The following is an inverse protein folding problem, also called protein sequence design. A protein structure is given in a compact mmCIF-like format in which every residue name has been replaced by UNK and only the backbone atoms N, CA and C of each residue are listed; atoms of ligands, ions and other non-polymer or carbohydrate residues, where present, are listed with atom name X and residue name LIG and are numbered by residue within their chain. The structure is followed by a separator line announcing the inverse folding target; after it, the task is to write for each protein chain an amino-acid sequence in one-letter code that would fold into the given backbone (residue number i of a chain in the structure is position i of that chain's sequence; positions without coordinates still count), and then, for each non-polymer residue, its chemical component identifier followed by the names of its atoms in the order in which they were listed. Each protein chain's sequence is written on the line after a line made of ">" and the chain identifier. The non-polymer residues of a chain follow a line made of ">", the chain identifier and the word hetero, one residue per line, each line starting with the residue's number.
data_IF_268849868433
#
_entry.id   IF_268849868433
#
_cell.length_a   1.000
_cell.length_b   1.000
_cell.length_c   1.000
_cell.angle_alpha   90.00
_cell.angle_beta   90.00
_cell.angle_gamma   90.00
#
_symmetry.space_group_name_H-M   'P 1'
#
loop_
_entity.id
_entity.type
_entity.pdbx_description
1 polymer ?
#
# COMPACT_ATOMS: atom_id res chain seq x y z
N UNK A 1 2.69 -7.65 -27.76
CA UNK A 1 3.65 -8.07 -26.87
C UNK A 1 2.47 -8.09 -25.90
N UNK A 2 2.32 -8.62 -24.87
CA UNK A 2 0.94 -9.18 -24.18
C UNK A 2 1.88 -8.44 -22.71
N UNK A 3 0.69 -6.69 -22.61
CA UNK A 3 1.25 -6.35 -21.53
C UNK A 3 1.28 -7.24 -19.95
N UNK A 4 2.21 -7.00 -19.51
CA UNK A 4 3.06 -8.04 -18.19
C UNK A 4 1.71 -7.78 -17.06
N UNK A 5 1.19 -8.57 -16.37
CA UNK A 5 0.19 -8.07 -15.63
C UNK A 5 1.41 -8.08 -14.36
N UNK A 6 0.95 -6.86 -13.78
CA UNK A 6 1.61 -6.57 -12.29
C UNK A 6 0.71 -6.93 -11.04
N UNK A 7 1.03 -6.82 -10.09
CA UNK A 7 0.73 -7.38 -8.74
C UNK A 7 0.43 -6.01 -8.17
N UNK A 8 -0.72 -5.09 -7.72
CA UNK A 8 -1.28 -4.10 -7.33
C UNK A 8 -1.37 -4.57 -5.38
N UNK A 9 -0.48 -3.96 -4.54
CA UNK A 9 -0.66 -4.33 -3.02
C UNK A 9 -1.45 -2.67 -2.77
N UNK A 10 -2.37 -3.68 -2.23
CA UNK A 10 -3.35 -2.70 -1.48
C UNK A 10 -2.71 -1.63 -0.13
N UNK A 11 -2.73 -0.80 0.29
CA UNK A 11 -2.20 0.12 1.70
C UNK A 11 -3.55 -0.13 2.30
N UNK A 12 -3.89 -0.43 3.89
CA UNK A 12 -4.97 0.20 4.84
C UNK A 12 -5.67 1.39 4.36
N UNK A 13 -4.47 2.28 4.78
CA UNK A 13 -5.27 3.69 5.00
C UNK A 13 -5.26 4.31 3.34
N UNK A 14 -4.87 3.27 2.17
CA UNK A 14 -5.43 3.63 0.75
C UNK A 14 -6.88 3.31 0.91
N UNK A 15 -6.88 2.24 1.17
CA UNK A 15 -8.40 1.23 0.87
C UNK A 15 -9.63 1.95 1.53
N UNK A 16 -8.96 2.36 3.00
CA UNK A 16 -10.06 3.02 3.85
C UNK A 16 -10.64 4.39 3.04
N UNK A 17 -9.92 4.77 2.63
CA UNK A 17 -10.02 6.69 1.78
C UNK A 17 -10.73 6.51 0.67
N UNK A 18 -10.24 5.27 -0.06
CA UNK A 18 -11.17 4.99 -1.38
C UNK A 18 -12.32 4.37 -1.53
N UNK A 19 -13.00 3.88 -0.26
CA UNK A 19 -14.05 3.27 -0.08
C UNK A 19 -14.56 4.47 0.42
N UNK A 20 -14.13 5.93 1.13
CA UNK A 20 -15.35 7.52 2.04
C UNK A 20 -15.03 7.37 0.27
N UNK A 21 -14.62 7.93 -0.90
CA UNK A 21 -14.87 8.37 -1.97
C UNK A 21 -15.79 7.81 -2.94
N UNK A 22 -16.93 8.43 -3.09
CA UNK A 22 -17.81 7.94 -3.97
C UNK A 22 -18.26 9.04 -4.86
N UNK A 23 -18.85 8.35 -6.28
CA UNK A 23 -20.06 8.72 -7.41
C UNK A 23 -21.11 8.34 -7.29
N UNK A 24 -22.15 8.76 -7.76
CA UNK A 24 -22.99 8.27 -8.32
C UNK A 24 -23.10 6.76 -7.53
N UNK A 25 -22.87 6.54 -6.80
CA UNK A 25 -22.80 5.47 -5.99
C UNK A 25 -22.14 4.40 -5.81
N UNK A 26 -21.23 4.53 -6.51
CA UNK A 26 -19.74 3.42 -6.93
C UNK A 26 -18.72 4.24 -5.90
N UNK A 27 -18.00 3.77 -5.51
CA UNK A 27 -16.58 3.53 -4.57
C UNK A 27 -15.05 3.95 -5.58
N UNK A 28 -14.57 5.16 -5.34
CA UNK A 28 -13.44 4.81 -5.65
C UNK A 28 -12.47 3.67 -5.96
N UNK A 29 -12.79 3.06 -5.15
CA UNK A 29 -11.82 2.08 -4.56
C UNK A 29 -12.15 0.85 -5.73
N UNK A 30 -13.66 0.39 -5.85
CA UNK A 30 -14.36 -0.17 -7.23
C UNK A 30 -13.82 0.35 -8.38
N UNK A 31 -13.71 1.63 -9.27
CA UNK A 31 -13.25 1.91 -10.20
C UNK A 31 -11.59 1.69 -10.21
N UNK A 32 -10.80 1.53 -9.23
CA UNK A 32 -9.50 0.89 -8.79
C UNK A 32 -9.39 -0.34 -8.98
N UNK A 33 -10.32 -1.29 -8.75
CA UNK A 33 -10.13 -2.53 -8.69
C UNK A 33 -10.54 -3.19 -10.55
N UNK A 34 -11.24 -2.32 -10.98
CA UNK A 34 -11.08 -2.21 -12.85
C UNK A 34 -9.97 -1.65 -13.32
N UNK A 35 -8.83 -1.18 -13.10
CA UNK A 35 -7.72 -0.89 -13.17
C UNK A 35 -7.12 -2.02 -14.54
N UNK A 36 -6.75 -2.19 -15.57
CA UNK A 36 -6.59 -3.39 -16.58
C UNK A 36 -5.45 -3.30 -16.15
N UNK A 37 -4.72 -4.98 -16.29
CA UNK A 37 -3.50 -5.70 -15.96
C UNK A 37 -2.93 -5.44 -14.32
N UNK A 38 -3.96 -5.36 -13.70
CA UNK A 38 -3.56 -5.71 -12.17
C UNK A 38 -4.43 -6.82 -11.87
N UNK A 39 -3.15 -7.20 -10.95
CA UNK A 39 -4.12 -8.80 -9.99
C UNK A 39 -3.81 -7.84 -8.25
N UNK A 40 -4.79 -7.48 -7.82
CA UNK A 40 -4.74 -6.95 -6.53
C UNK A 40 -4.36 -7.87 -5.37
N UNK A 41 -3.99 -7.20 -4.59
CA UNK A 41 -3.02 -8.54 -3.04
C UNK A 41 -3.23 -7.64 -1.70
N UNK A 42 -3.56 -7.90 -0.69
CA UNK A 42 -3.51 -7.95 0.34
C UNK A 42 -3.18 -8.56 1.55
N UNK A 43 -2.03 -7.80 2.49
CA UNK A 43 -2.24 -9.19 4.06
C UNK A 43 -3.44 -9.32 4.44
N UNK A 44 -3.49 -10.32 5.26
CA UNK A 44 -4.78 -10.56 6.20
C UNK A 44 -4.94 -9.58 7.34
N UNK A 45 -3.70 -8.97 7.57
CA UNK A 45 -4.01 -7.93 8.60
C UNK A 45 -4.54 -6.81 8.15
N UNK A 46 -4.86 -6.11 7.03
CA UNK A 46 -5.33 -5.00 6.75
C UNK A 46 -6.69 -5.36 6.66
N UNK A 47 -7.15 -6.83 7.03
CA UNK A 47 -9.01 -6.96 7.00
C UNK A 47 -9.00 -6.58 9.09
N UNK A 48 -8.05 -6.85 9.56
CA UNK A 48 -8.15 -6.90 10.77
C UNK A 48 -7.95 -5.41 11.09
N UNK A 49 -7.29 -4.15 10.72
CA UNK A 49 -7.11 -2.96 10.89
C UNK A 49 -8.27 -2.41 10.41
N UNK A 50 -9.04 -2.45 9.61
CA UNK A 50 -10.38 -2.43 8.34
C UNK A 50 -11.68 -2.53 10.05
N UNK A 51 -11.42 -3.55 9.40
CA UNK A 51 -12.85 -3.86 10.53
C UNK A 51 -12.45 -3.58 11.80
N UNK A 52 -11.84 -2.61 12.75
CA UNK A 52 -11.48 -2.21 13.78
C UNK A 52 -12.06 -0.21 13.58
N UNK A 53 -11.23 0.27 12.71
CA UNK A 53 -11.37 1.55 11.98
C UNK A 53 -12.39 1.82 11.20
N UNK A 54 -12.40 1.39 10.12
CA UNK A 54 -13.60 1.18 8.87
C UNK A 54 -14.16 0.12 8.37
N UNK A 55 -15.18 -0.24 9.44
CA UNK A 55 -16.06 -1.46 8.86
C UNK A 55 -16.41 -1.60 7.52
N UNK A 56 -17.11 -0.23 6.73
CA UNK A 56 -17.09 -0.47 5.85
C UNK A 56 -16.42 -0.53 4.95
N UNK A 57 -15.35 0.07 4.77
CA UNK A 57 -14.12 -0.47 3.65
C UNK A 57 -13.78 -1.68 3.87
N UNK A 58 -13.67 -2.70 5.75
CA UNK A 58 -13.91 -4.05 6.21
C UNK A 58 -14.93 -4.77 5.32
N UNK A 59 -15.87 -4.78 5.31
CA UNK A 59 -16.89 -5.71 4.56
C UNK A 59 -16.77 -5.82 3.20
N UNK A 60 -16.56 -4.34 2.51
CA UNK A 60 -16.04 -4.16 0.77
C UNK A 60 -15.47 -5.17 0.77
N UNK A 61 -13.52 -5.28 1.49
CA UNK A 61 -12.49 -6.25 1.47
C UNK A 61 -12.77 -7.17 1.09
N UNK A 62 -13.70 -7.89 2.60
CA UNK A 62 -14.00 -8.97 2.44
C UNK A 62 -14.84 -9.68 1.30
N UNK A 63 -15.51 -9.13 0.86
CA UNK A 63 -16.47 -9.18 -0.35
C UNK A 63 -15.70 -9.37 -1.76
N UNK A 64 -14.89 -8.22 -1.67
CA UNK A 64 -13.83 -8.61 -3.04
C UNK A 64 -12.68 -9.77 -3.19
N UNK A 65 -12.26 -9.99 -1.09
CA UNK A 65 -11.73 -11.26 -1.15
C UNK A 65 -12.33 -12.51 -1.96
N UNK A 66 -14.34 -12.61 -1.44
CA UNK A 66 -14.73 -13.62 -1.36
C UNK A 66 -15.18 -14.00 -3.18
N UNK A 67 -15.11 -12.73 -3.54
CA UNK A 67 -15.36 -12.79 -5.09
C UNK A 67 -14.13 -13.09 -5.93
N UNK A 68 -13.37 -13.07 -5.30
CA UNK A 68 -11.33 -13.48 -6.16
C UNK A 68 -11.20 -12.30 -6.86
N UNK A 69 -11.54 -11.21 -6.65
CA UNK A 69 -11.24 -9.55 -7.18
C UNK A 69 -9.75 -9.13 -6.59
N UNK A 70 -9.76 -9.74 -5.28
CA UNK A 70 -8.13 -9.15 -4.34
C UNK A 70 -8.03 -10.50 -3.92
N UNK A 71 -6.56 -10.83 -4.06
CA UNK A 71 -5.81 -12.26 -3.51
C UNK A 71 -5.43 -11.29 -1.91
N UNK A 72 -6.06 -12.41 -0.47
CA UNK A 72 -5.49 -11.94 0.45
C UNK A 72 -4.44 -13.23 1.08
N UNK A 73 -3.53 -12.89 1.53
CA UNK A 73 -2.24 -13.83 1.67
C UNK A 73 -2.25 -13.28 3.44
N UNK A 74 -2.17 -14.50 4.11
CA UNK A 74 -1.43 -14.94 5.61
C UNK A 74 -0.21 -15.02 5.42
N UNK A 75 0.72 -14.58 6.82
CA UNK A 75 1.69 -14.92 7.28
C UNK A 75 1.90 -16.64 6.85
N UNK A 76 1.10 -17.83 7.32
CA UNK A 76 1.34 -19.04 6.63
C UNK A 76 1.58 -19.47 5.46
N UNK A 77 0.54 -18.31 4.41
CA UNK A 77 0.57 -18.65 2.96
C UNK A 77 2.00 -18.51 2.79
N UNK A 78 2.39 -17.25 3.28
CA UNK A 78 3.84 -16.58 2.72
C UNK A 78 4.35 -17.70 2.95
N UNK A 79 4.95 -18.29 4.00
CA UNK A 79 5.88 -19.13 4.97
C UNK A 79 5.93 -20.38 4.17
N UNK A 80 4.77 -20.67 3.88
CA UNK A 80 4.62 -22.44 2.91
C UNK A 80 5.04 -21.93 1.80
N UNK A 81 4.72 -21.10 1.28
CA UNK A 81 5.15 -20.40 -0.32
C UNK A 81 6.87 -20.70 -0.19
N UNK A 82 7.61 -19.34 0.44
CA UNK A 82 8.60 -19.50 0.17
C UNK A 82 9.19 -20.97 0.93
N UNK A 83 8.65 -21.77 1.88
CA UNK A 83 9.23 -23.12 2.37
C UNK A 83 9.35 -24.27 0.76
N UNK A 84 8.68 -23.56 -0.10
CA UNK A 84 8.22 -24.78 -1.80
C UNK A 84 9.63 -24.01 -2.30
N UNK A 85 9.97 -22.77 -2.25
CA UNK A 85 11.07 -21.86 -3.15
C UNK A 85 12.58 -22.50 -2.61
N UNK A 86 12.50 -21.96 -1.42
CA UNK A 86 14.06 -21.85 -0.68
C UNK A 86 14.27 -22.73 0.41
N UNK A 87 12.94 -23.78 0.48
CA UNK A 87 13.15 -24.81 1.57
C UNK A 87 13.09 -24.45 3.30
N UNK A 88 14.44 -24.90 3.84
CA UNK A 88 13.92 -24.56 5.53
C UNK A 88 14.86 -23.28 5.87
N UNK A 89 15.22 -22.26 4.50
CA UNK A 89 15.75 -20.96 4.82
C UNK A 89 14.28 -19.92 4.58
N UNK A 90 13.30 -20.42 4.86
CA UNK A 90 12.03 -19.56 4.40
C UNK A 90 11.67 -18.76 5.37
N UNK A 91 12.25 -19.32 7.03
CA UNK A 91 11.94 -18.27 7.87
C UNK A 91 13.21 -17.39 7.85
N UNK A 92 14.09 -17.62 7.17
CA UNK A 92 15.22 -16.06 7.87
C UNK A 92 14.85 -15.79 5.94
N UNK A 93 13.82 -15.89 5.00
CA UNK A 93 13.60 -14.56 4.51
C UNK A 93 12.69 -13.91 5.14
N UNK A 94 11.06 -14.60 5.71
CA UNK A 94 10.02 -14.08 5.88
C UNK A 94 10.83 -13.23 7.18
N UNK A 95 11.91 -13.38 8.38
CA UNK A 95 12.93 -13.08 8.98
C UNK A 95 13.03 -11.53 8.40
N UNK A 96 14.10 -11.68 7.48
CA UNK A 96 14.57 -10.69 6.64
C UNK A 96 13.58 -9.50 6.21
N UNK A 97 12.57 -10.08 5.74
CA UNK A 97 10.92 -9.06 5.14
C UNK A 97 10.67 -8.05 6.28
N UNK A 98 10.75 -8.56 6.99
CA UNK A 98 9.83 -8.11 8.17
C UNK A 98 10.39 -7.14 9.30
N UNK A 99 11.95 -7.70 9.41
CA UNK A 99 12.83 -6.64 9.96
C UNK A 99 13.07 -5.35 8.89
N UNK A 100 12.91 -5.59 8.01
CA UNK A 100 13.39 -4.72 6.77
C UNK A 100 11.81 -3.91 6.51
N UNK A 101 10.62 -4.44 6.16
CA UNK A 101 9.52 -3.48 6.60
C UNK A 101 9.07 -2.96 7.87
N UNK A 102 9.80 -3.33 9.15
CA UNK A 102 9.86 -2.47 10.30
C UNK A 102 10.74 -1.36 10.49
N UNK A 103 11.33 -0.87 9.36
CA UNK A 103 12.12 0.30 8.76
C UNK A 103 11.42 1.37 9.04
N UNK A 104 10.24 0.89 8.64
CA UNK A 104 9.08 2.04 7.56
C UNK A 104 8.74 2.53 8.94
N UNK A 105 8.94 2.12 10.10
CA UNK A 105 8.21 2.90 11.54
C UNK A 105 9.33 3.63 12.13
N UNK A 106 10.41 2.46 12.34
CA UNK A 106 11.80 2.98 12.73
C UNK A 106 12.70 2.10 12.73
N UNK A 107 14.14 2.27 13.08
CA UNK A 107 15.09 1.51 12.47
C UNK A 107 15.08 0.35 14.23
N UNK A 108 14.58 0.91 15.19
CA UNK A 108 14.52 -0.10 16.50
C UNK A 108 13.34 -0.70 17.01
N UNK A 109 12.15 -0.67 16.01
CA UNK A 109 10.75 -1.02 15.58
C UNK A 109 11.33 -2.87 15.76
N UNK A 110 12.27 -3.17 15.08
CA UNK A 110 12.43 -4.55 15.23
C UNK A 110 12.85 -5.60 16.33
N UNK A 111 13.95 -5.18 16.86
CA UNK A 111 14.57 -5.36 18.02
C UNK A 111 13.70 -5.34 18.99
N UNK A 112 12.64 -4.00 19.34
CA UNK A 112 11.54 -3.82 20.71
C UNK A 112 10.83 -5.32 20.75
N UNK A 113 10.37 -5.40 19.03
CA UNK A 113 9.62 -6.71 19.48
C UNK A 113 9.45 -7.65 18.83
N UNK A 114 10.54 -8.16 18.08
CA UNK A 114 10.85 -9.13 17.45
C UNK A 114 12.13 -9.97 17.71
N UNK A 115 12.83 -9.17 18.67
CA UNK A 115 14.28 -10.28 18.68
C UNK A 115 13.98 -11.61 19.36
N UNK A 116 13.07 -12.07 19.68
CA UNK A 116 12.64 -13.56 20.26
C UNK A 116 12.44 -14.06 18.67
N UNK A 117 12.25 -13.74 17.95
CA UNK A 117 12.57 -14.80 16.61
C UNK A 117 13.68 -15.16 15.88
N UNK A 118 14.52 -14.08 16.20
CA UNK A 118 16.12 -13.99 15.93
C UNK A 118 16.54 -15.04 16.71
N UNK A 119 16.15 -15.25 18.17
CA UNK A 119 16.72 -16.12 19.00
C UNK A 119 16.01 -17.18 18.75
N UNK A 120 15.07 -17.85 18.40
CA UNK A 120 13.94 -18.86 17.50
C UNK A 120 14.60 -19.61 16.02
N UNK A 121 15.76 -18.65 15.66
CA UNK A 121 16.07 -19.02 14.29
C UNK A 121 17.10 -19.64 14.73
N UNK A 122 18.15 -19.08 16.06
CA UNK A 122 19.61 -19.38 15.97
C UNK A 122 19.70 -20.57 16.85
N UNK A 123 18.64 -21.09 18.06
CA UNK A 123 18.49 -21.95 18.72
C UNK A 123 17.73 -23.15 18.18
N UNK A 124 17.11 -23.16 17.18
CA UNK A 124 16.55 -24.30 16.70
C UNK A 124 16.75 -25.29 16.00
N UNK A 125 16.88 -26.79 16.18
CA UNK A 125 17.10 -27.85 15.72
C UNK A 125 16.33 -28.06 14.33
N UNK A 126 17.37 -28.99 13.77
CA UNK A 126 17.08 -29.05 12.13
C UNK A 126 15.77 -29.13 11.72
N UNK A 127 14.35 -29.75 12.55
CA UNK A 127 13.24 -29.96 12.49
C UNK A 127 12.24 -28.42 12.97
N UNK A 128 12.52 -27.05 12.36
CA UNK A 128 12.12 -26.09 12.98
C UNK A 128 10.17 -25.99 12.55
N UNK A 129 9.59 -25.99 13.24
CA UNK A 129 8.18 -26.13 13.35
C UNK A 129 7.79 -24.63 12.67
N UNK A 130 6.75 -24.40 11.75
CA UNK A 130 6.36 -23.66 11.37
C UNK A 130 5.15 -23.06 12.20
N UNK A 131 4.62 -24.02 13.43
CA UNK A 131 3.44 -23.48 14.42
C UNK A 131 3.64 -22.72 15.34
N UNK A 132 5.20 -23.39 15.38
CA UNK A 132 5.91 -22.81 16.62
C UNK A 132 6.25 -21.56 16.25
N UNK A 133 7.02 -21.16 15.01
CA UNK A 133 7.38 -19.96 14.41
C UNK A 133 5.81 -18.92 14.32
N UNK A 134 4.79 -19.17 13.68
CA UNK A 134 3.55 -18.35 13.83
C UNK A 134 3.26 -18.14 14.93
N UNK A 135 3.49 -19.32 15.72
CA UNK A 135 2.73 -18.61 17.36
C UNK A 135 3.64 -17.65 18.12
N UNK A 136 5.36 -17.65 18.03
CA UNK A 136 5.85 -16.76 18.11
C UNK A 136 5.98 -15.67 17.84
N UNK A 137 5.20 -15.40 16.31
CA UNK A 137 4.82 -14.11 15.76
C UNK A 137 4.40 -13.48 16.01
N UNK A 138 2.85 -14.56 16.48
CA UNK A 138 1.70 -13.94 17.04
C UNK A 138 1.82 -13.34 18.03
N UNK A 139 2.97 -13.78 18.87
CA UNK A 139 2.83 -13.23 20.10
C UNK A 139 3.59 -11.98 20.49
N UNK A 140 4.79 -11.57 19.36
CA UNK A 140 5.20 -10.56 19.28
C UNK A 140 4.05 -9.34 18.53
N UNK A 141 3.87 -9.39 17.78
CA UNK A 141 2.51 -8.78 17.00
C UNK A 141 1.66 -8.32 18.13
N UNK A 142 0.83 -9.38 19.36
CA UNK A 142 -0.01 -8.96 20.48
C UNK A 142 0.76 -7.73 21.33
N UNK A 143 2.17 -7.88 21.72
CA UNK A 143 2.50 -6.72 22.53
C UNK A 143 2.39 -5.68 21.56
N UNK A 144 2.37 -5.37 19.96
CA UNK A 144 2.66 -4.12 19.70
C UNK A 144 0.93 -3.19 19.97
N UNK A 145 1.17 -1.96 20.62
CA UNK A 145 0.02 -1.88 20.63
C UNK A 145 -0.77 -1.48 19.44
N UNK A 146 -2.33 -1.22 19.89
CA UNK A 146 -3.51 -0.96 18.77
C UNK A 146 -2.82 0.29 17.47
N UNK A 147 -2.14 1.19 18.13
CA UNK A 147 -1.56 2.36 17.39
C UNK A 147 -0.62 2.37 16.23
N UNK A 148 0.23 1.31 16.34
CA UNK A 148 1.79 1.28 15.11
C UNK A 148 0.90 0.58 14.37
N UNK A 149 1.21 1.36 13.09
CA UNK A 149 1.25 1.22 11.80
C UNK A 149 1.81 0.27 11.24
N UNK A 150 1.26 -0.95 11.94
CA UNK A 150 1.36 -2.46 11.44
C UNK A 150 1.43 -3.32 10.83
N UNK A 151 0.21 -2.76 9.49
CA UNK A 151 -0.70 -3.34 9.09
C UNK A 151 0.43 -2.99 7.22
N UNK A 152 1.10 -1.47 7.32
CA UNK A 152 1.94 -1.15 6.52
C UNK A 152 3.33 -2.11 6.69
N UNK A 153 3.50 -2.67 7.81
CA UNK A 153 4.59 -3.64 7.83
C UNK A 153 4.18 -4.71 7.10
N UNK A 154 3.37 -5.62 7.12
CA UNK A 154 2.76 -6.28 6.95
C UNK A 154 2.52 -6.21 5.34
N UNK A 155 2.16 -5.16 4.72
CA UNK A 155 2.14 -5.05 3.74
C UNK A 155 3.91 -4.99 3.12
N UNK A 156 4.45 -4.56 3.25
CA UNK A 156 5.90 -4.82 3.33
C UNK A 156 6.28 -5.88 3.06
N UNK A 157 5.72 -7.09 4.09
CA UNK A 157 6.32 -8.48 3.73
C UNK A 157 5.95 -8.83 2.55
N UNK A 158 4.30 -9.32 2.68
CA UNK A 158 3.29 -8.91 1.22
C UNK A 158 4.69 -8.80 0.06
N UNK A 159 5.04 -7.61 -0.11
CA UNK A 159 5.45 -6.98 -1.31
C UNK A 159 6.76 -7.69 -1.24
N UNK A 160 7.58 -7.68 -0.26
CA UNK A 160 9.08 -8.40 -0.48
C UNK A 160 8.62 -9.81 -1.02
N UNK A 161 7.92 -10.95 -0.49
CA UNK A 161 7.06 -12.05 -1.31
C UNK A 161 6.97 -12.15 -2.64
N UNK A 162 6.12 -10.96 -2.81
CA UNK A 162 5.59 -11.05 -4.34
C UNK A 162 6.50 -10.65 -5.41
N UNK A 163 7.89 -9.89 -5.04
CA UNK A 163 8.82 -9.52 -5.50
C UNK A 163 10.10 -10.80 -5.85
N UNK A 164 10.38 -11.57 -4.53
CA UNK A 164 10.75 -12.67 -4.95
C UNK A 164 10.58 -13.88 -5.46
N UNK A 165 8.78 -13.81 -5.76
CA UNK A 165 8.47 -15.17 -5.74
C UNK A 165 7.41 -14.77 -7.36
N UNK A 166 7.42 -13.44 -7.73
CA UNK A 166 6.93 -13.29 -9.15
C UNK A 166 7.84 -12.45 -10.03
N UNK A 167 7.86 -12.73 -11.39
CA UNK A 167 8.60 -12.47 -11.94
C UNK A 167 7.77 -11.06 -12.43
N UNK A 168 6.82 -10.73 -12.09
CA UNK A 168 5.74 -9.70 -12.45
C UNK A 168 6.16 -8.19 -11.73
N UNK A 169 5.86 -6.94 -12.12
CA UNK A 169 6.36 -5.56 -11.47
C UNK A 169 5.06 -5.28 -10.59
N UNK A 170 5.76 -5.48 -9.56
CA UNK A 170 5.21 -5.03 -8.06
C UNK A 170 5.10 -3.57 -7.97
N UNK A 171 3.69 -3.15 -7.56
CA UNK A 171 3.05 -2.01 -7.11
C UNK A 171 2.46 -1.93 -6.08
N UNK A 172 2.80 -0.80 -5.01
CA UNK A 172 2.29 0.13 -3.90
C UNK A 172 0.38 0.80 -4.19
N UNK A 173 -0.25 0.69 -4.19
CA UNK A 173 -1.54 1.51 -3.77
C UNK A 173 -1.56 2.37 -2.62
N UNK A 174 -0.92 3.31 -1.92
CA UNK A 174 -0.82 3.71 -0.67
C UNK A 174 -1.61 5.02 -0.47
N UNK A 175 -1.86 5.45 0.20
CA UNK A 175 -2.01 6.87 0.88
C UNK A 175 -1.44 8.11 0.14
N UNK A 176 -1.78 8.79 0.74
CA UNK A 176 -1.15 10.45 0.31
C UNK A 176 0.11 10.87 1.39
N UNK A 177 -0.71 10.07 2.54
CA UNK A 177 0.54 10.17 3.25
C UNK A 177 2.43 9.77 2.81
N UNK A 178 3.19 10.79 3.32
CA UNK A 178 4.48 10.74 2.73
C UNK A 178 5.25 9.79 3.30
N UNK A 179 4.86 9.50 5.11
CA UNK A 179 5.77 8.77 5.62
C UNK A 179 5.67 6.79 4.75
N UNK A 180 4.60 6.63 4.75
CA UNK A 180 3.95 5.55 4.36
C UNK A 180 4.87 5.15 2.83
N UNK A 181 4.49 6.34 1.80
CA UNK A 181 5.00 6.00 0.60
C UNK A 181 6.53 6.53 0.51
N UNK A 182 7.29 6.86 1.04
CA UNK A 182 8.66 6.86 1.59
C UNK A 182 9.34 5.46 1.98
N UNK A 183 8.66 4.58 2.20
CA UNK A 183 8.91 3.62 3.30
C UNK A 183 8.87 2.74 2.24
N UNK A 184 7.80 2.47 1.47
CA UNK A 184 7.48 1.43 -0.19
C UNK A 184 8.40 1.87 -0.85
N UNK A 185 8.39 3.83 -1.39
CA UNK A 185 9.58 3.78 -2.89
C UNK A 185 11.12 3.88 -2.36
N UNK A 186 11.42 3.77 -1.16
CA UNK A 186 12.71 3.78 -0.90
C UNK A 186 13.19 2.50 -0.80
N UNK A 187 12.79 1.94 0.21
CA UNK A 187 13.08 0.52 1.26
C UNK A 187 12.90 -0.67 0.35
N UNK A 188 11.74 -0.49 -0.54
CA UNK A 188 11.50 -1.69 -1.61
C UNK A 188 11.64 -1.16 -2.80
N UNK A 189 12.07 -0.03 -3.18
CA UNK A 189 12.55 0.51 -4.80
C UNK A 189 11.38 -0.02 -6.01
N UNK A 190 10.07 -0.14 -5.18
CA UNK A 190 8.50 -0.55 -5.83
C UNK A 190 7.84 0.83 -6.34
N UNK A 191 7.20 0.97 -7.30
CA UNK A 191 6.52 2.39 -7.51
C UNK A 191 5.50 2.76 -6.66
N UNK A 192 4.86 3.61 -6.83
CA UNK A 192 4.27 4.19 -5.62
C UNK A 192 3.07 4.31 -6.44
N UNK A 193 1.70 4.37 -6.15
CA UNK A 193 0.61 4.95 -7.02
C UNK A 193 -0.52 5.75 -5.31
N UNK A 194 -0.41 6.81 -5.34
CA UNK A 194 -0.71 7.60 -4.25
C UNK A 194 -2.34 7.79 -4.97
N UNK A 195 -3.34 7.69 -3.62
CA UNK A 195 -4.81 8.24 -3.62
C UNK A 195 -4.78 9.61 -5.33
N UNK A 196 -4.13 10.58 -4.25
CA UNK A 196 -4.23 11.70 -5.75
C UNK A 196 -3.52 11.18 -6.91
N UNK A 197 -2.70 10.29 -7.30
CA UNK A 197 -1.78 9.49 -8.55
C UNK A 197 -3.13 9.02 -9.63
N UNK A 198 -4.22 8.16 -8.43
CA UNK A 198 -5.47 7.66 -9.15
C UNK A 198 -6.04 8.73 -9.68
N UNK A 199 -6.51 10.22 -9.79
CA UNK A 199 -7.29 10.51 -10.91
C UNK A 199 -6.16 10.72 -11.93
N UNK A 200 -4.91 10.71 -12.03
CA UNK A 200 -4.26 10.97 -13.07
C UNK A 200 -3.99 9.40 -13.79
N UNK A 201 -3.89 8.40 -12.99
CA UNK A 201 -3.60 7.31 -13.94
C UNK A 201 -5.38 6.85 -14.41
N UNK A 202 -6.49 7.38 -13.94
CA UNK A 202 -7.55 7.95 -14.74
C UNK A 202 -7.69 8.08 -16.04
N UNK A 203 -7.31 9.90 -15.59
CA UNK A 203 -6.81 10.58 -17.12
C UNK A 203 -5.99 9.87 -18.20
N UNK A 204 -5.17 9.39 -17.68
CA UNK A 204 -3.96 8.18 -18.58
C UNK A 204 -4.93 7.02 -19.07
N UNK A 205 -6.34 6.51 -18.79
CA UNK A 205 -6.67 5.45 -19.29
C UNK A 205 -7.98 6.16 -19.79
N UNK A 206 -7.55 7.20 -20.09
CA UNK A 206 -9.18 7.83 -20.96
C UNK A 206 -10.60 8.15 -20.53
N UNK A 207 -10.29 8.19 -18.98
CA UNK A 207 -11.40 8.41 -18.19
C UNK A 207 -11.83 10.25 -18.42
N UNK A 208 -13.12 10.49 -18.98
CA UNK A 208 -13.41 11.81 -18.85
C UNK A 208 -13.51 12.64 -17.81
N UNK A 209 -13.13 13.85 -17.73
CA UNK A 209 -13.04 14.88 -16.57
C UNK A 209 -14.82 15.03 -16.14
N UNK A 210 -15.46 15.12 -16.38
CA UNK A 210 -16.89 14.93 -15.87
C UNK A 210 -17.26 13.37 -14.77
N UNK A 211 -16.92 12.25 -15.36
CA UNK A 211 -16.72 11.47 -14.49
C UNK A 211 -15.36 11.55 -12.62
N UNK A 212 -14.43 11.87 -13.60
CA UNK A 212 -13.34 11.80 -12.65
C UNK A 212 -13.44 12.92 -11.36
N UNK A 213 -14.31 14.01 -11.90
CA UNK A 213 -14.78 15.40 -11.22
C UNK A 213 -15.44 14.71 -9.46
N UNK A 214 -16.33 14.10 -10.73
CA UNK A 214 -17.51 13.43 -8.80
C UNK A 214 -16.52 12.66 -8.04
N UNK A 215 -15.57 11.86 -8.23
CA UNK A 215 -14.94 11.21 -7.60
C UNK A 215 -14.28 12.19 -6.60
N UNK A 216 -13.58 13.20 -7.69
CA UNK A 216 -12.74 14.39 -7.14
C UNK A 216 -13.03 15.20 -5.88
N UNK A 217 -14.54 15.92 -5.92
CA UNK A 217 -15.26 16.91 -5.35
C UNK A 217 -16.01 15.87 -4.29
N UNK A 218 -16.10 14.33 -4.18
CA UNK A 218 -16.08 13.36 -3.32
C UNK A 218 -14.98 13.40 -1.99
N UNK A 219 -13.74 13.31 -2.51
CA UNK A 219 -12.20 13.60 -2.24
C UNK A 219 -12.40 14.94 -1.57
N UNK A 220 -12.11 15.99 -2.39
CA UNK A 220 -12.02 17.33 -1.77
C UNK A 220 -12.87 17.78 -0.55
N UNK A 221 -14.25 17.50 -0.89
CA UNK A 221 -15.66 17.32 0.37
C UNK A 221 -14.96 16.61 1.92
N UNK A 222 -14.35 15.28 1.96
CA UNK A 222 -14.30 14.34 2.62
C UNK A 222 -12.52 14.82 3.23
N UNK A 223 -11.76 16.11 2.41
CA UNK A 223 -10.70 16.57 2.79
C UNK A 223 -10.99 17.69 3.55
N UNK A 224 -11.59 18.32 3.28
CA UNK A 224 -12.29 19.56 3.87
C UNK A 224 -13.40 19.53 5.64
N UNK A 225 -13.65 18.20 5.20
CA UNK A 225 -14.75 18.21 6.55
C UNK A 225 -14.05 17.30 7.40
N UNK A 226 -12.82 17.13 7.46
CA UNK A 226 -11.61 16.07 8.73
C UNK A 226 -12.18 17.48 9.56
N UNK A 227 -11.46 16.90 10.58
CA UNK A 227 -10.94 17.46 12.31
C UNK A 227 -10.21 19.00 12.30
N UNK A 228 -8.96 18.24 11.12
CA UNK A 228 -7.97 19.17 10.55
C UNK A 228 -8.24 19.38 9.25
N UNK A 229 -9.04 20.31 8.70
CA UNK A 229 -9.23 20.29 7.24
C UNK A 229 -7.76 20.64 6.39
N UNK A 230 -7.88 19.80 4.84
CA UNK A 230 -7.27 20.19 4.43
C UNK A 230 -7.67 20.39 2.84
N UNK A 231 -6.81 21.64 2.40
CA UNK A 231 -7.13 22.87 1.12
C UNK A 231 -6.26 22.64 0.83
N UNK A 232 -4.85 21.88 0.93
CA UNK A 232 -3.63 21.49 -0.10
C UNK A 232 -3.23 21.03 0.32
N UNK A 233 -2.16 20.00 -1.29
CA UNK A 233 -1.81 19.09 -1.31
C UNK A 233 -0.14 19.50 -1.74
N UNK A 234 0.69 18.45 -1.35
CA UNK A 234 2.14 19.34 -2.00
C UNK A 234 2.47 18.46 -3.14
N UNK A 235 2.85 19.21 -4.18
CA UNK A 235 3.20 18.44 -5.27
C UNK A 235 4.91 18.83 -5.73
N UNK A 236 5.99 17.85 -6.36
CA UNK A 236 6.98 18.64 -7.11
C UNK A 236 7.04 19.60 -8.17
N UNK A 237 7.94 20.60 -7.89
CA UNK A 237 8.03 21.27 -8.81
C UNK A 237 9.30 21.63 -9.45
N UNK A 238 9.63 21.61 -10.38
CA UNK A 238 10.72 21.81 -11.14
C UNK A 238 11.18 23.19 -11.67
N UNK A 239 12.39 23.72 -11.17
CA UNK A 239 12.44 25.36 -11.03
C UNK A 239 13.80 25.27 -11.00
N UNK A 240 14.44 26.01 -12.00
CA UNK A 240 16.03 26.43 -12.27
C UNK A 240 16.89 25.29 -11.67
N UNK A 241 16.88 23.92 -12.04
CA UNK A 241 17.70 22.78 -11.60
C UNK A 241 17.61 22.43 -10.10
N UNK A 242 16.15 22.88 -9.53
CA UNK A 242 15.88 22.37 -7.93
C UNK A 242 14.44 21.47 -7.90
N UNK A 243 14.81 20.51 -7.62
CA UNK A 243 13.37 19.99 -7.16
C UNK A 243 12.75 20.38 -5.55
N UNK A 244 11.90 20.93 -5.89
CA UNK A 244 10.85 21.85 -4.91
C UNK A 244 9.81 21.25 -4.76
N UNK A 245 9.46 21.45 -3.41
CA UNK A 245 7.97 20.93 -2.90
C UNK A 245 7.50 22.26 -2.83
N UNK A 246 6.14 22.22 -3.45
CA UNK A 246 5.18 23.36 -3.62
C UNK A 246 3.68 23.26 -2.95
N UNK A 247 3.19 24.22 -2.09
CA UNK A 247 1.74 23.93 -2.08
C UNK A 247 0.73 24.56 -3.14
N UNK A 248 -0.21 23.48 -3.68
CA UNK A 248 -1.36 23.45 -4.71
C UNK A 248 -2.25 23.34 -3.68
N UNK A 249 -3.13 24.21 -4.35
CA UNK A 249 -4.56 24.28 -4.16
C UNK A 249 -5.07 23.00 -4.43
N UNK A 250 -6.04 22.01 -3.39
CA UNK A 250 -6.58 20.86 -3.68
C UNK A 250 -7.75 20.96 -4.56
N UNK A 251 -8.51 22.32 -4.61
CA UNK A 251 -9.17 22.26 -5.87
C UNK A 251 -8.61 22.61 -7.27
N UNK A 252 -7.51 22.84 -7.90
CA UNK A 252 -7.20 22.95 -8.45
C UNK A 252 -6.20 21.80 -9.51
N UNK A 253 -5.98 20.83 -8.77
CA UNK A 253 -4.72 19.46 -9.11
C UNK A 253 -5.81 18.95 -9.76
N UNK A 254 -6.98 18.36 -9.80
CA UNK A 254 -7.88 18.09 -10.94
C UNK A 254 -8.12 18.38 -12.05
N UNK A 255 -8.04 19.79 -12.27
CA UNK A 255 -7.90 20.58 -13.57
C UNK A 255 -6.55 20.81 -13.91
N UNK A 256 -5.78 20.43 -13.42
CA UNK A 256 -3.99 20.67 -13.52
C UNK A 256 -3.61 19.47 -14.42
N UNK A 257 -4.31 18.13 -13.12
CA UNK A 257 -3.74 17.01 -13.98
C UNK A 257 -4.49 16.80 -15.67
N UNK A 258 -5.87 17.27 -15.89
CA UNK A 258 -6.14 17.12 -17.06
C UNK A 258 -5.91 17.35 -18.33
N UNK A 259 -5.76 18.95 -17.74
CA UNK A 259 -4.64 19.92 -18.46
C UNK A 259 -3.26 18.94 -19.26
N UNK A 260 -2.88 17.94 -18.87
CA UNK A 260 -1.65 17.08 -18.52
C UNK A 260 -0.35 18.28 -17.84
N UNK A 261 -0.41 19.06 -17.09
CA UNK A 261 0.58 19.83 -16.07
C UNK A 261 1.11 18.86 -15.45
N UNK A 262 1.12 17.85 -15.20
CA UNK A 262 1.46 16.57 -14.05
C UNK A 262 1.94 15.81 -15.07
N UNK A 263 2.67 14.91 -13.79
CA UNK A 263 3.66 13.64 -14.07
C UNK A 263 3.45 12.63 -12.90
N UNK A 264 3.10 11.05 -12.57
CA UNK A 264 3.57 10.78 -11.56
C UNK A 264 5.00 10.07 -11.32
N UNK A 265 5.57 10.91 -10.46
CA UNK A 265 7.07 9.76 -9.40
C UNK A 265 6.78 8.34 -9.42
N UNK A 266 7.88 7.87 -9.39
CA UNK A 266 7.98 6.34 -8.76
C UNK A 266 7.63 6.44 -7.23
N UNK A 267 7.83 7.14 -6.52
CA UNK A 267 7.25 7.32 -4.98
C UNK A 267 5.79 7.85 -4.64
N UNK A 268 4.79 7.79 -6.03
CA UNK A 268 3.60 8.13 -5.93
C UNK A 268 3.23 9.48 -6.14
N UNK A 269 4.24 10.14 -5.66
CA UNK A 269 3.66 11.65 -5.85
C UNK A 269 3.40 12.26 -7.23
N UNK A 270 2.20 13.42 -7.24
CA UNK A 270 2.64 14.26 -8.52
C UNK A 270 4.04 15.30 -8.82
N UNK A 271 4.42 15.30 -9.93
CA UNK A 271 5.74 16.25 -10.04
C UNK A 271 4.85 17.38 -11.30
N UNK A 272 4.90 18.63 -11.02
CA UNK A 272 4.64 19.37 -12.74
C UNK A 272 5.54 19.14 -14.04
N UNK A 273 5.45 19.31 -14.70
CA UNK A 273 5.35 19.09 -16.06
C UNK A 273 6.19 20.20 -16.55
N UNK A 274 7.44 20.13 -17.00
CA UNK A 274 7.95 21.21 -18.09
C UNK A 274 7.58 21.48 -18.63
N UNK A 275 6.79 23.37 -18.30
CA UNK A 275 7.07 24.06 -20.16
C UNK A 275 8.11 24.29 -20.46
#
# INVERSE_FOLDING_TARGET
>A
MSELVKYAILDTDFVSKANIICSNGCMLADEVLRFPHYKFACHLKMMEELNYHNVGAGRWLQTRIETGEIICVDDRAIIESLKEEVGESCFLYYRSFLNEGCNIISNDFYSQYFNDLDTWIEVGNSDKDMDEFLALLQICESSIGHGNSYGEVKAFVLLKYLKMTQESQVIVFCSDDRGARRGFANLSMSPCISLLAVFYKLWRMGTSYEIADGYYQSFVNWCLRRANPQNTVRVWNYTEGTEKLIKTSIQDVLNDIYDGKYEVRKDGDLQMTRR
#
